data_IF_700189581980
#
_entry.id   IF_700189581980
#
_cell.length_a   1.000
_cell.length_b   1.000
_cell.length_c   1.000
_cell.angle_alpha   90.00
_cell.angle_beta   90.00
_cell.angle_gamma   90.00
#
_symmetry.space_group_name_H-M   'P 1'
#
loop_
_entity.id
_entity.type
_entity.pdbx_description
1 polymer ?
#
# COMPACT_ATOMS: atom_id res chain seq x y z
N UNK A 1 25.25 -6.57 -10.47
CA UNK A 1 22.98 -5.52 -10.27
C UNK A 1 22.39 -6.66 -9.52
N UNK A 2 22.60 -6.74 -8.42
CA UNK A 2 20.94 -7.39 -7.50
C UNK A 2 19.87 -7.41 -7.97
N UNK A 3 19.72 -8.36 -8.63
CA UNK A 3 18.18 -8.26 -9.52
C UNK A 3 17.63 -9.19 -8.08
N UNK A 4 15.95 -8.67 -8.10
CA UNK A 4 15.24 -9.16 -7.36
C UNK A 4 14.61 -10.80 -7.47
N UNK A 5 15.10 -11.99 -7.79
CA UNK A 5 14.47 -12.97 -7.74
C UNK A 5 13.48 -13.40 -7.79
N UNK A 6 12.94 -14.28 -8.37
CA UNK A 6 11.31 -14.77 -7.95
C UNK A 6 11.59 -15.33 -6.56
N UNK A 7 10.42 -15.46 -5.65
CA UNK A 7 10.14 -16.06 -4.18
C UNK A 7 10.76 -17.27 -3.95
N UNK A 8 10.94 -17.70 -3.08
CA UNK A 8 11.41 -19.24 -2.20
C UNK A 8 10.36 -19.64 -2.53
N UNK A 9 10.17 -21.32 -1.93
CA UNK A 9 9.68 -21.67 -1.57
C UNK A 9 8.84 -21.58 -0.33
N UNK A 10 7.31 -21.57 0.01
CA UNK A 10 6.46 -20.96 1.60
C UNK A 10 7.63 -21.73 2.31
N UNK A 11 8.00 -22.85 2.75
CA UNK A 11 8.74 -23.33 3.88
C UNK A 11 10.08 -22.36 4.07
N UNK A 12 10.74 -22.09 3.22
CA UNK A 12 12.22 -20.90 3.16
C UNK A 12 11.67 -19.88 3.93
N UNK A 13 10.54 -19.30 3.49
CA UNK A 13 9.53 -17.98 4.08
C UNK A 13 9.23 -17.97 5.51
N UNK A 14 8.65 -19.31 5.60
CA UNK A 14 8.36 -19.89 6.77
C UNK A 14 9.93 -20.19 8.12
N UNK A 15 10.37 -20.64 7.44
CA UNK A 15 12.26 -20.78 8.50
C UNK A 15 12.58 -19.57 8.59
N UNK A 16 12.04 -18.24 8.11
CA UNK A 16 13.33 -17.79 8.56
C UNK A 16 12.75 -16.10 8.80
N UNK A 17 11.17 -16.41 9.33
CA UNK A 17 9.88 -15.60 9.83
C UNK A 17 10.75 -15.54 11.35
N UNK A 18 11.12 -14.26 12.15
CA UNK A 18 11.29 -13.57 12.87
C UNK A 18 10.56 -13.03 13.67
N UNK A 19 9.83 -13.49 14.49
CA UNK A 19 8.03 -12.61 14.55
C UNK A 19 8.63 -11.11 15.42
N UNK A 20 9.22 -11.05 16.03
CA UNK A 20 9.84 -10.35 17.32
C UNK A 20 11.00 -9.23 16.49
N UNK A 21 11.28 -8.95 15.33
CA UNK A 21 12.15 -8.48 14.34
C UNK A 21 11.47 -8.18 13.35
N UNK A 22 10.89 -8.85 12.62
CA UNK A 22 11.01 -9.09 11.08
C UNK A 22 9.13 -8.21 11.07
N UNK A 23 8.29 -7.85 12.29
CA UNK A 23 6.94 -7.95 12.01
C UNK A 23 6.59 -6.12 12.68
N UNK A 24 6.28 -5.56 12.06
CA UNK A 24 6.55 -3.90 12.24
C UNK A 24 4.41 -3.91 12.80
N UNK A 25 4.49 -3.92 14.07
CA UNK A 25 3.34 -3.25 15.27
C UNK A 25 2.51 -2.12 14.64
N UNK A 26 1.80 -2.09 13.70
CA UNK A 26 1.06 -0.62 14.42
C UNK A 26 -0.13 -0.59 14.48
N UNK A 27 0.57 0.29 16.18
CA UNK A 27 -0.09 0.27 17.37
C UNK A 27 -1.87 1.33 16.43
N UNK A 28 -3.04 1.08 17.55
CA UNK A 28 -3.88 1.65 17.01
C UNK A 28 -3.74 3.28 17.71
N UNK A 29 -2.80 4.07 17.94
CA UNK A 29 -1.95 5.26 18.00
C UNK A 29 -1.94 6.11 16.43
N UNK A 30 -1.21 4.84 15.60
CA UNK A 30 -0.48 5.38 14.18
C UNK A 30 -1.79 6.18 12.96
N UNK A 31 -1.39 6.47 12.92
CA UNK A 31 -2.54 7.40 11.49
C UNK A 31 -1.93 6.83 10.40
N UNK A 32 -2.74 6.09 9.70
CA UNK A 32 -2.38 5.67 8.32
C UNK A 32 -3.80 6.89 7.28
N UNK A 33 -2.62 7.01 6.20
CA UNK A 33 -2.97 8.45 5.31
C UNK A 33 -3.63 7.57 3.82
N UNK A 34 -4.37 8.13 3.63
CA UNK A 34 -4.81 7.37 1.33
C UNK A 34 -5.23 8.74 1.10
N UNK A 35 -4.89 8.74 -0.09
CA UNK A 35 -5.73 9.07 -1.20
C UNK A 35 -6.44 8.36 -2.24
N UNK A 36 -8.07 8.80 -2.23
CA UNK A 36 -8.66 7.39 -3.25
C UNK A 36 -9.77 8.17 -3.87
N UNK A 37 -9.73 8.07 -5.25
CA UNK A 37 -10.89 8.45 -6.29
C UNK A 37 -12.77 7.96 -5.57
N UNK A 38 -13.18 8.85 -5.86
CA UNK A 38 -14.91 8.34 -5.01
C UNK A 38 -15.62 8.30 -6.74
N UNK A 39 -15.16 9.03 -7.55
CA UNK A 39 -16.24 8.75 -8.65
C UNK A 39 -15.12 8.12 -9.85
N UNK A 40 -15.62 8.08 -11.05
CA UNK A 40 -14.96 7.70 -12.32
C UNK A 40 -15.61 5.85 -12.24
N UNK A 41 -14.24 5.24 -13.06
CA UNK A 41 -14.90 3.90 -13.98
C UNK A 41 -14.96 2.75 -12.88
N UNK A 42 -13.57 3.26 -11.97
CA UNK A 42 -14.29 2.40 -10.37
C UNK A 42 -14.19 3.09 -9.31
N UNK A 43 -15.28 4.06 -9.05
CA UNK A 43 -15.60 4.34 -7.39
C UNK A 43 -14.80 3.62 -6.20
N UNK A 44 -13.87 4.26 -5.60
CA UNK A 44 -13.57 3.61 -4.39
C UNK A 44 -14.43 4.23 -3.22
N UNK A 45 -14.12 3.47 -2.24
CA UNK A 45 -14.28 4.10 -0.58
C UNK A 45 -12.89 4.29 0.24
N UNK A 46 -12.86 5.00 1.00
CA UNK A 46 -11.64 4.70 2.19
C UNK A 46 -11.23 3.67 2.63
N UNK A 47 -12.76 3.10 2.79
CA UNK A 47 -12.31 1.33 3.55
C UNK A 47 -12.23 0.08 2.57
N UNK A 48 -12.31 0.30 0.75
CA UNK A 48 -12.76 -0.47 0.06
C UNK A 48 -11.78 -1.43 -0.14
N UNK A 49 -11.78 -2.48 0.29
CA UNK A 49 -10.29 -3.50 -0.45
C UNK A 49 -10.49 -3.28 -1.71
N UNK A 50 -9.81 -3.98 -2.55
CA UNK A 50 -9.55 -4.05 -3.83
C UNK A 50 -9.99 -5.69 -4.04
N UNK A 51 -10.20 -6.47 -4.55
CA UNK A 51 -10.57 -7.95 -4.50
C UNK A 51 -10.79 -8.15 -6.45
N UNK A 52 -9.94 -7.24 -7.43
CA UNK A 52 -9.91 -7.68 -8.63
C UNK A 52 -8.23 -6.91 -8.81
N UNK A 53 -7.60 -8.37 -9.54
CA UNK A 53 -5.95 -8.00 -9.62
C UNK A 53 -5.52 -9.22 -10.33
N UNK A 54 -4.03 -9.48 -10.55
CA UNK A 54 -3.50 -8.50 -10.16
C UNK A 54 -3.58 -6.99 -11.06
N UNK A 55 -3.23 -6.13 -10.93
CA UNK A 55 -3.00 -4.67 -11.83
C UNK A 55 -1.88 -4.46 -11.99
N UNK A 56 -1.63 -3.62 -13.32
CA UNK A 56 -0.40 -3.36 -13.70
C UNK A 56 0.57 -2.48 -12.85
N UNK A 57 -0.63 -1.38 -11.82
CA UNK A 57 0.15 -0.31 -11.50
C UNK A 57 0.69 -0.67 -9.94
N UNK A 58 -0.39 -1.83 -9.40
CA UNK A 58 0.06 -2.02 -7.97
C UNK A 58 1.12 -3.60 -7.62
N UNK A 59 1.94 -2.60 -6.82
CA UNK A 59 2.86 -3.27 -6.93
C UNK A 59 2.58 -4.31 -5.71
N UNK A 60 2.12 -4.62 -4.51
CA UNK A 60 1.94 -6.11 -3.62
C UNK A 60 0.43 -6.24 -3.40
N UNK A 61 -0.05 -6.56 -5.05
CA UNK A 61 -1.60 -7.81 -4.78
C UNK A 61 -1.36 -8.69 -4.95
N UNK A 62 -1.83 -9.21 -4.82
CA UNK A 62 -1.85 -11.00 -4.09
C UNK A 62 -3.21 -11.50 -4.87
N UNK A 63 -4.15 -10.86 -5.74
CA UNK A 63 -5.04 -11.80 -6.28
C UNK A 63 -4.24 -12.40 -7.60
N UNK A 64 -4.79 -13.62 -8.11
CA UNK A 64 -3.76 -14.60 -8.78
C UNK A 64 -4.05 -13.95 -10.33
N UNK A 65 -2.80 -14.67 -11.24
CA UNK A 65 -3.12 -14.07 -12.35
C UNK A 65 -3.75 -15.00 -13.13
N UNK A 66 -4.85 -14.31 -14.10
CA UNK A 66 -5.15 -15.25 -15.33
C UNK A 66 -4.41 -16.24 -16.08
N UNK A 67 -5.07 -16.75 -16.85
CA UNK A 67 -4.15 -18.08 -17.89
C UNK A 67 -3.76 -17.08 -18.88
N UNK A 68 -4.10 -16.04 -19.27
CA UNK A 68 -3.37 -14.71 -20.10
C UNK A 68 -2.02 -13.89 -19.50
N UNK A 69 -2.47 -14.04 -18.12
CA UNK A 69 -2.38 -12.46 -17.19
C UNK A 69 -3.20 -11.31 -17.14
N UNK A 70 -4.50 -11.89 -17.31
CA UNK A 70 -5.53 -10.64 -17.31
C UNK A 70 -5.81 -10.52 -15.54
N UNK A 71 -6.17 -9.50 -15.07
CA UNK A 71 -6.89 -9.74 -13.64
C UNK A 71 -8.33 -10.57 -13.42
N UNK A 72 -7.78 -11.16 -12.06
CA UNK A 72 -9.10 -11.61 -11.76
C UNK A 72 -9.75 -11.58 -10.68
N UNK A 73 -10.59 -11.76 -10.19
CA UNK A 73 -11.38 -11.62 -9.01
C UNK A 73 -11.54 -12.83 -8.20
N UNK A 74 -11.01 -12.09 -6.91
CA UNK A 74 -10.72 -13.18 -5.58
C UNK A 74 -11.49 -12.49 -4.39
N UNK A 75 -11.96 -12.88 -3.56
CA UNK A 75 -12.58 -12.52 -2.70
C UNK A 75 -12.27 -12.61 -1.67
N UNK A 76 -11.02 -13.61 -1.40
CA UNK A 76 -9.93 -13.71 -0.15
C UNK A 76 -8.85 -12.33 -0.76
N UNK A 77 -8.56 -12.19 -1.54
CA UNK A 77 -7.03 -11.73 -1.61
C UNK A 77 -7.70 -10.12 -1.83
N UNK A 78 -8.11 -9.18 -0.84
CA UNK A 78 -8.54 -8.18 -0.72
C UNK A 78 -6.69 -7.14 -0.63
N UNK A 79 -6.96 -6.28 -1.08
CA UNK A 79 -5.80 -5.22 -0.90
C UNK A 79 -6.19 -3.96 -0.81
N UNK A 80 -5.42 -3.04 0.23
CA UNK A 80 -5.87 -2.00 0.60
C UNK A 80 -4.70 -0.70 1.10
N UNK A 81 -3.96 -0.06 0.48
CA UNK A 81 -2.84 0.88 0.12
C UNK A 81 -3.08 2.14 1.83
N UNK A 82 -2.04 2.49 2.34
CA UNK A 82 -1.87 3.41 2.91
C UNK A 82 -1.03 4.13 2.76
N UNK A 83 -0.40 5.87 3.02
CA UNK A 83 1.10 5.99 3.06
C UNK A 83 0.83 6.58 5.00
N UNK A 84 2.23 7.00 5.43
CA UNK A 84 2.19 6.99 6.83
C UNK A 84 1.89 8.82 7.06
N UNK A 85 1.95 9.37 5.88
CA UNK A 85 1.81 11.00 5.93
C UNK A 85 1.21 11.33 4.91
N UNK A 86 0.32 12.77 4.76
CA UNK A 86 0.01 12.98 3.62
C UNK A 86 0.99 13.11 2.25
N UNK A 87 1.91 13.69 2.65
CA UNK A 87 3.00 13.78 1.82
C UNK A 87 3.25 12.46 0.92
N UNK A 88 3.54 11.12 1.58
CA UNK A 88 3.66 10.11 0.82
C UNK A 88 2.23 9.67 0.28
N UNK A 89 1.27 9.89 0.40
CA UNK A 89 -0.43 9.49 -0.53
C UNK A 89 -0.36 10.60 -1.30
N UNK A 90 0.35 11.95 -0.95
CA UNK A 90 0.22 12.33 -2.75
C UNK A 90 1.42 11.95 -3.45
N UNK A 91 2.54 12.15 -2.91
CA UNK A 91 3.47 11.44 -3.74
C UNK A 91 3.55 10.20 -4.42
N UNK A 92 3.06 8.85 -4.03
CA UNK A 92 2.15 7.70 -4.74
C UNK A 92 1.24 7.53 -5.39
N UNK A 93 0.42 8.56 -5.30
CA UNK A 93 -1.08 8.71 -6.04
C UNK A 93 -0.70 9.72 -7.24
N UNK A 94 -0.02 10.63 -7.24
CA UNK A 94 0.29 11.50 -8.50
C UNK A 94 1.62 11.29 -9.16
N UNK A 95 2.35 10.45 -8.69
CA UNK A 95 3.92 10.29 -9.54
C UNK A 95 3.58 9.98 -10.73
N UNK A 96 2.77 9.78 -11.66
CA UNK A 96 2.90 9.72 -12.94
C UNK A 96 2.64 10.91 -13.58
N UNK A 97 1.73 12.24 -13.04
CA UNK A 97 1.91 13.24 -13.70
C UNK A 97 2.35 13.89 -12.99
N UNK A 98 2.93 14.47 -11.82
CA UNK A 98 2.95 15.32 -11.08
C UNK A 98 2.67 16.38 -10.70
N UNK A 99 0.90 15.94 -11.10
CA UNK A 99 0.09 17.04 -10.40
C UNK A 99 -1.06 16.94 -10.07
N UNK A 100 -1.40 17.56 -8.82
CA UNK A 100 -2.43 17.46 -7.72
C UNK A 100 -3.35 18.00 -8.44
N UNK A 101 -4.16 16.82 -8.96
CA UNK A 101 -5.68 17.33 -9.37
C UNK A 101 -6.80 17.27 -8.66
N UNK A 102 -7.39 17.93 -7.96
CA UNK A 102 -7.85 18.11 -6.61
C UNK A 102 -9.85 17.69 -6.72
N UNK A 103 -10.09 18.17 -8.20
CA UNK A 103 -11.08 17.74 -8.75
C UNK A 103 -11.68 16.66 -9.97
N UNK A 104 -10.74 16.51 -10.34
CA UNK A 104 -10.96 15.27 -11.46
C UNK A 104 -11.27 13.75 -10.58
N UNK A 105 -12.42 13.57 -11.02
CA UNK A 105 -12.97 11.99 -10.27
C UNK A 105 -13.05 12.26 -8.06
N UNK A 106 -13.39 13.52 -8.30
CA UNK A 106 -13.38 13.41 -6.43
C UNK A 106 -12.68 13.20 -5.85
N UNK A 107 -11.29 13.20 -6.14
CA UNK A 107 -10.30 12.57 -4.91
C UNK A 107 -10.48 12.93 -3.01
N UNK A 108 -10.59 12.15 -2.54
CA UNK A 108 -10.43 12.28 -1.20
C UNK A 108 -9.42 11.99 -0.31
N UNK A 109 -9.20 12.70 0.70
CA UNK A 109 -7.85 12.55 1.80
C UNK A 109 -8.60 11.65 2.87
N UNK A 110 -8.29 10.87 3.19
CA UNK A 110 -8.73 10.04 4.24
C UNK A 110 -7.46 9.83 4.96
N UNK A 111 -7.84 10.19 6.46
CA UNK A 111 -6.82 10.02 8.06
C UNK A 111 -7.51 8.88 8.69
N UNK A 112 -7.00 7.67 9.18
CA UNK A 112 -7.64 6.75 10.82
C UNK A 112 -6.43 6.29 11.28
N UNK A 113 -6.84 5.93 12.57
CA UNK A 113 -6.49 4.84 13.10
C UNK A 113 -6.81 3.86 13.53
N UNK A 114 -6.19 2.43 12.85
CA UNK A 114 -6.69 1.24 13.08
C UNK A 114 -7.17 0.77 14.74
N UNK A 115 -8.15 0.29 14.60
CA UNK A 115 -8.71 -0.17 15.91
C UNK A 115 -8.42 -1.29 16.64
N UNK A 116 -7.30 -1.98 16.42
CA UNK A 116 -6.40 -2.87 16.61
C UNK A 116 -5.14 -3.04 16.31
N UNK A 117 -4.12 -3.34 17.09
CA UNK A 117 -2.35 -3.11 16.20
C UNK A 117 -2.46 -4.10 15.07
N UNK A 118 -2.16 -3.67 14.23
CA UNK A 118 -1.61 -4.08 12.81
C UNK A 118 -0.75 -4.86 12.64
N UNK A 119 0.08 -6.45 12.04
CA UNK A 119 1.02 -6.88 11.86
C UNK A 119 1.09 -6.82 10.95
N UNK A 120 1.97 -6.25 10.84
CA UNK A 120 2.83 -6.27 8.73
C UNK A 120 4.50 -6.80 8.88
N UNK A 121 4.57 -7.58 7.70
CA UNK A 121 5.75 -8.02 7.40
C UNK A 121 6.77 -6.73 6.93
N UNK A 122 7.61 -6.54 7.61
CA UNK A 122 8.98 -5.70 7.85
C UNK A 122 10.05 -5.75 6.15
N UNK A 123 9.47 -5.27 5.31
CA UNK A 123 10.28 -5.57 3.75
C UNK A 123 11.36 -4.45 3.92
N UNK A 124 11.59 -3.61 4.98
CA UNK A 124 12.34 -2.45 4.95
C UNK A 124 13.78 -3.19 6.09
N UNK A 125 13.50 -4.28 6.97
CA UNK A 125 13.96 -4.60 7.48
C UNK A 125 15.18 -5.72 6.94
N UNK A 126 15.79 -6.77 7.61
CA UNK A 126 16.91 -7.25 6.74
C UNK A 126 15.97 -8.78 6.69
N UNK A 127 14.86 -9.44 6.81
CA UNK A 127 13.75 -10.95 6.03
C UNK A 127 13.80 -10.65 5.01
N UNK A 128 13.65 -9.68 3.95
CA UNK A 128 13.84 -9.63 2.73
C UNK A 128 14.95 -11.04 2.19
N UNK A 129 16.35 -10.23 2.50
CA UNK A 129 17.74 -10.49 2.49
C UNK A 129 17.75 -11.89 3.09
N UNK A 130 17.85 -12.70 4.17
CA UNK A 130 17.68 -13.76 4.77
C UNK A 130 16.73 -14.73 3.61
N UNK A 131 15.79 -14.02 3.10
CA UNK A 131 15.02 -14.87 2.08
C UNK A 131 15.38 -14.69 0.72
N UNK A 132 16.26 -14.39 0.21
CA UNK A 132 16.88 -13.78 -1.08
C UNK A 132 16.14 -12.97 -1.87
N UNK A 133 15.82 -12.09 -1.49
CA UNK A 133 15.43 -10.62 -1.94
C UNK A 133 16.32 -9.65 -1.97
N UNK A 134 16.35 -8.72 -2.47
CA UNK A 134 17.16 -7.39 -2.13
C UNK A 134 16.20 -6.39 -2.10
N UNK A 135 16.74 -4.88 -1.80
CA UNK A 135 15.64 -3.57 -1.88
C UNK A 135 15.36 -3.79 -3.03
N UNK A 136 15.20 -4.12 -4.16
CA UNK A 136 14.34 -4.41 -5.38
C UNK A 136 13.30 -4.59 -4.83
N UNK A 137 12.68 -5.08 -3.95
CA UNK A 137 11.45 -5.96 -3.44
C UNK A 137 9.89 -4.57 -3.44
N UNK A 138 11.01 -3.18 -2.68
CA UNK A 138 9.97 -2.25 -3.16
C UNK A 138 10.45 -1.47 -4.37
N UNK A 139 10.75 -1.22 -4.93
CA UNK A 139 10.83 -0.29 -6.40
C UNK A 139 11.15 -1.09 -7.77
N UNK A 140 11.07 -2.81 -7.89
CA UNK A 140 11.39 -3.44 -8.88
C UNK A 140 10.29 -3.79 -9.84
N UNK A 141 10.26 -4.37 -10.71
CA UNK A 141 9.36 -5.07 -11.55
C UNK A 141 8.21 -5.54 -11.12
N UNK A 142 6.67 -4.85 -11.35
CA UNK A 142 5.58 -4.95 -10.51
C UNK A 142 5.24 -6.57 -10.69
N UNK A 143 5.37 -6.82 -12.08
CA UNK A 143 5.14 -8.67 -12.00
C UNK A 143 5.94 -9.40 -10.97
N UNK A 144 7.76 -9.18 -10.54
CA UNK A 144 7.95 -9.92 -9.72
C UNK A 144 7.38 -9.49 -8.30
N UNK A 145 7.29 -8.12 -7.44
CA UNK A 145 6.99 -7.88 -6.34
C UNK A 145 5.53 -8.36 -5.82
N UNK A 146 4.52 -8.55 -7.21
CA UNK A 146 3.25 -9.26 -6.78
C UNK A 146 3.93 -11.04 -6.67
N UNK A 147 4.33 -11.25 -7.35
CA UNK A 147 5.05 -12.87 -6.80
C UNK A 147 5.20 -13.00 -5.43
N UNK A 148 5.93 -12.18 -5.15
CA UNK A 148 6.30 -12.07 -3.95
C UNK A 148 5.62 -11.61 -3.28
N UNK A 149 4.71 -10.99 -3.51
CA UNK A 149 3.34 -10.72 -2.39
C UNK A 149 2.68 -11.91 -2.75
N UNK A 150 2.16 -12.45 -3.23
CA UNK A 150 1.63 -13.68 -3.62
C UNK A 150 2.08 -14.93 -2.17
N UNK A 151 3.50 -15.41 -2.58
CA UNK A 151 3.95 -16.20 -1.78
C UNK A 151 4.11 -16.15 -0.47
N UNK A 152 4.03 -14.27 0.02
CA UNK A 152 4.08 -14.58 1.36
C UNK A 152 2.87 -14.33 1.82
N UNK A 153 1.96 -13.79 1.32
CA UNK A 153 0.89 -14.14 2.01
C UNK A 153 0.42 -15.48 1.96
N UNK A 154 0.30 -16.77 1.17
CA UNK A 154 0.06 -18.32 1.45
C UNK A 154 1.04 -18.74 2.55
N UNK A 155 2.34 -17.99 2.33
CA UNK A 155 3.19 -18.46 3.36
C UNK A 155 2.92 -18.06 5.31
N UNK A 156 2.41 -16.64 4.94
CA UNK A 156 1.84 -15.93 6.48
C UNK A 156 0.60 -15.43 6.55
N UNK A 157 -0.55 -16.35 6.43
CA UNK A 157 -1.92 -15.95 6.34
C UNK A 157 -2.89 -15.30 7.36
N UNK A 158 -1.83 -15.21 8.44
CA UNK A 158 -1.83 -14.86 9.39
C UNK A 158 -1.95 -13.14 9.75
N UNK A 159 -0.90 -12.45 8.85
CA UNK A 159 -0.68 -11.36 8.79
C UNK A 159 -1.58 -10.47 8.04
N UNK A 160 -1.52 -8.83 8.76
CA UNK A 160 -2.41 -7.83 8.20
C UNK A 160 -1.97 -7.16 6.93
N UNK A 161 -0.79 -8.17 6.17
CA UNK A 161 -0.34 -7.53 5.21
C UNK A 161 1.53 -6.81 4.90
N UNK A 162 1.50 -5.99 4.81
CA UNK A 162 3.37 -5.49 4.53
C UNK A 162 3.45 -3.94 4.57
N UNK A 163 5.00 -3.94 5.34
CA UNK A 163 5.19 -2.38 5.50
C UNK A 163 6.19 -2.38 4.88
N UNK A 164 6.19 -1.65 3.94
CA UNK A 164 7.64 -1.28 2.71
C UNK A 164 7.58 0.39 2.77
N UNK A 165 8.42 0.35 1.41
CA UNK A 165 9.73 2.22 1.14
C UNK A 165 8.72 2.17 0.34
N UNK A 166 8.30 3.52 0.44
CA UNK A 166 7.24 4.32 -0.79
C UNK A 166 8.45 4.59 -1.69
N UNK A 167 8.74 4.40 -3.21
CA UNK A 167 9.02 4.21 -4.51
C UNK A 167 8.91 5.98 -4.78
N UNK A 168 8.25 6.98 -3.93
CA UNK A 168 8.09 8.09 -4.43
C UNK A 168 8.35 9.30 -3.42
N UNK A 169 8.76 8.66 -1.81
CA UNK A 169 9.16 9.58 -1.08
C UNK A 169 10.04 9.44 -0.33
N UNK A 170 11.63 9.01 -0.88
CA UNK A 170 12.90 8.98 -0.19
C UNK A 170 12.30 7.43 0.56
N UNK A 171 11.94 7.33 0.15
CA UNK A 171 11.31 5.42 1.15
C UNK A 171 10.81 5.32 2.34
N UNK A 172 10.40 6.58 2.37
CA UNK A 172 9.00 6.68 3.90
C UNK A 172 7.92 6.01 3.57
N UNK A 173 8.00 5.48 4.88
CA UNK A 173 6.96 3.96 4.96
C UNK A 173 5.68 3.90 4.42
N UNK A 174 5.19 3.04 3.89
CA UNK A 174 3.84 2.74 2.98
C UNK A 174 3.37 1.33 3.93
N UNK A 175 2.00 1.14 3.57
CA UNK A 175 1.45 -0.09 4.22
C UNK A 175 0.43 -0.53 2.98
N UNK A 176 0.76 -1.70 2.76
CA UNK A 176 -0.46 -2.99 2.20
C UNK A 176 -0.61 -3.95 2.78
N UNK A 177 -1.91 -3.32 2.90
CA UNK A 177 -2.55 -4.33 3.90
C UNK A 177 -3.87 -5.33 2.71
N UNK A 178 -3.93 -6.27 3.59
CA UNK A 178 -4.54 -7.64 3.34
C UNK A 178 -5.66 -7.99 3.82
N UNK A 179 -7.09 -8.48 2.93
CA UNK A 179 -8.55 -8.40 3.58
C UNK A 179 -8.91 -10.42 3.03
N UNK A 180 -9.08 -11.40 3.75
CA UNK A 180 -9.04 -10.89 5.07
C UNK A 180 -7.25 -10.91 5.74
N UNK A 181 -6.65 -10.80 7.01
CA UNK A 181 -7.26 -10.37 7.91
C UNK A 181 -7.36 -9.11 8.35
N UNK A 182 -6.74 -8.21 7.42
CA UNK A 182 -6.14 -6.84 8.31
C UNK A 182 -7.67 -6.03 7.65
N UNK A 183 -8.96 -6.25 7.06
CA UNK A 183 -9.99 -5.44 7.27
C UNK A 183 -10.81 -5.57 7.99
N UNK A 184 -10.79 -6.52 9.35
CA UNK A 184 -11.00 -6.15 10.39
C UNK A 184 -10.14 -5.01 11.44
N UNK A 185 -9.40 -4.78 10.72
CA UNK A 185 -8.61 -3.52 11.41
C UNK A 185 -9.37 -2.32 11.49
N UNK A 186 -9.78 -2.05 10.51
CA UNK A 186 -10.22 -0.59 9.93
C UNK A 186 -11.25 -0.35 11.18
N UNK A 187 -11.43 0.83 11.58
CA UNK A 187 -12.41 1.57 12.61
C UNK A 187 -14.03 1.78 12.15
N UNK A 188 -14.62 1.57 11.81
CA UNK A 188 -15.80 2.39 11.35
C UNK A 188 -16.10 3.13 10.87
N UNK A 189 -15.67 4.56 11.26
CA UNK A 189 -15.28 5.61 10.98
C UNK A 189 -13.82 6.23 10.81
N UNK A 190 -13.66 7.02 9.95
CA UNK A 190 -12.45 7.75 10.09
C UNK A 190 -11.77 8.85 10.89
N UNK A 191 -11.01 9.15 11.60
CA UNK A 191 -11.10 10.73 12.26
C UNK A 191 -11.24 11.87 10.93
N UNK A 192 -10.49 11.63 9.85
CA UNK A 192 -10.47 12.56 8.65
C UNK A 192 -10.91 11.83 7.63
N UNK A 193 -12.07 12.57 6.80
CA UNK A 193 -12.80 12.58 5.69
C UNK A 193 -13.12 13.56 5.06
N UNK A 194 -12.20 14.00 4.52
CA UNK A 194 -12.40 15.34 3.40
C UNK A 194 -12.17 15.13 1.77
N UNK A 195 -12.88 15.98 1.19
CA UNK A 195 -12.75 16.11 -0.24
C UNK A 195 -11.43 16.79 -0.56
N UNK A 196 -10.52 16.47 -1.83
CA UNK A 196 -8.99 17.11 -1.54
C UNK A 196 -9.52 18.81 -2.32
N UNK A 197 -10.44 18.93 -2.53
CA UNK A 197 -10.85 20.17 -3.15
C UNK A 197 -11.53 21.25 -1.76
N UNK A 198 -11.29 20.69 -0.58
CA UNK A 198 -12.00 21.29 0.92
C UNK A 198 -10.71 22.40 1.27
N UNK A 199 -11.08 23.95 1.16
CA UNK A 199 -9.94 24.63 1.14
C UNK A 199 -9.38 24.82 2.54
N UNK A 200 -9.65 24.29 3.71
CA UNK A 200 -8.56 23.75 5.00
C UNK A 200 -7.38 23.09 4.63
N UNK A 201 -7.37 22.17 3.11
CA UNK A 201 -6.23 21.03 2.60
C UNK A 201 -5.51 22.74 1.26
N UNK A 202 -5.85 23.74 1.45
CA UNK A 202 -4.93 24.34 0.42
C UNK A 202 -3.88 24.53 0.64
N UNK A 203 -3.40 25.29 2.17
CA UNK A 203 -2.46 25.44 2.54
C UNK A 203 -1.04 24.10 2.87
N UNK A 204 -1.75 23.06 3.63
CA UNK A 204 -1.00 21.72 3.66
C UNK A 204 -0.48 21.37 2.20
N UNK A 205 -1.51 21.12 1.60
CA UNK A 205 -1.27 20.67 0.17
C UNK A 205 -0.60 21.45 -1.28
N UNK A 206 -0.41 22.42 -0.83
CA UNK A 206 0.50 23.84 -1.64
C UNK A 206 2.08 23.47 -1.01
N UNK A 207 2.13 23.13 0.43
CA UNK A 207 3.63 22.72 1.10
C UNK A 207 4.00 21.69 0.96
N UNK A 208 3.05 20.53 0.81
CA UNK A 208 3.44 18.97 0.29
C UNK A 208 3.90 19.13 -1.31
N UNK A 209 3.06 19.73 -2.23
CA UNK A 209 3.66 20.15 -3.55
C UNK A 209 4.81 20.86 -3.99
N UNK A 210 5.34 22.03 -2.93
CA UNK A 210 6.46 22.26 -2.79
C UNK A 210 7.47 21.51 -2.79
N UNK A 211 7.35 20.82 -1.88
CA UNK A 211 8.33 19.85 -0.64
C UNK A 211 8.57 18.74 -2.40
N UNK A 212 7.69 17.81 -2.81
CA UNK A 212 7.94 17.06 -3.71
C UNK A 212 7.68 18.02 -5.16
N UNK A 213 8.19 19.31 -5.54
CA UNK A 213 8.19 19.61 -6.47
C UNK A 213 6.79 19.35 -8.16
N UNK A 214 5.63 19.61 -7.21
CA UNK A 214 4.44 18.91 -7.58
C UNK A 214 3.91 19.84 -8.08
N UNK A 215 2.78 19.94 -9.21
CA UNK A 215 1.76 21.32 -9.51
C UNK A 215 0.53 21.27 -8.61
N UNK A 216 -0.19 22.05 -7.79
CA UNK A 216 -1.23 21.66 -7.47
C UNK A 216 -2.30 22.57 -8.54
N UNK A 217 -3.60 21.61 -8.64
CA UNK A 217 -4.47 22.90 -9.56
C UNK A 217 -5.64 22.83 -8.35
N UNK A 218 -5.92 24.31 -8.76
CA UNK A 218 -7.32 24.67 -8.24
C UNK A 218 -8.34 23.98 -8.58
#
# INVERSE_FOLDING_TARGET
MSRLPQPPAPAVLQANLRRTEDVVAVHRATRLVRIFAAKGLHPQRWNSFRYTGPLPHARFDTQPSGPDGSPTHAHDQGVLYFGMSVRTSVAEVFQATSVVDRQTRSPFLVVLRPRRTLRLLDLTGLWPTRVGASQEISTGPKAVTQAWARAIRAAHPELDGLWYRSSMDSGDPAVCLWDPPGGSGLPASPDVLLPLEHPGLDLPLARVCEELNYTLLG
#
